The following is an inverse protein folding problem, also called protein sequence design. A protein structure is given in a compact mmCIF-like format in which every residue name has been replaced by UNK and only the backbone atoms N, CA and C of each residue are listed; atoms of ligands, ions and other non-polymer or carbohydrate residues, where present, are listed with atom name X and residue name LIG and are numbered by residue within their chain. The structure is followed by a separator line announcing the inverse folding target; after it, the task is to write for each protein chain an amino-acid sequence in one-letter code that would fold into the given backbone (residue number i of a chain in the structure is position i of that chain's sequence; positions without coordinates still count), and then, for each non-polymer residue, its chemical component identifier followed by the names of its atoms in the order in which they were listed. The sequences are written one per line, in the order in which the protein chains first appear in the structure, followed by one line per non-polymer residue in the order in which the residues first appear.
data_IF_170869986557
#
_entry.id   IF_170869986557
#
_cell.length_a   1.000
_cell.length_b   1.000
_cell.length_c   1.000
_cell.angle_alpha   90.00
_cell.angle_beta   90.00
_cell.angle_gamma   90.00
#
_symmetry.space_group_name_H-M   'P 1'
#
loop_
_entity.id
_entity.type
_entity.pdbx_description
1 polymer ?
#
# COMPACT_ATOMS: atom_id res chain seq x y z
N UNK A 1 -8.28 -9.09 35.26
CA UNK A 1 -7.15 -8.84 34.95
C UNK A 1 -6.55 -7.42 34.19
N UNK A 2 -6.20 -6.18 34.74
CA UNK A 2 -5.62 -5.13 34.49
C UNK A 2 -4.78 -5.14 32.83
N UNK A 3 -5.26 -5.14 31.61
CA UNK A 3 -4.57 -5.64 30.58
C UNK A 3 -3.32 -4.53 30.13
N UNK A 4 -2.58 -4.76 29.79
CA UNK A 4 -1.68 -3.49 29.61
C UNK A 4 -2.00 -2.41 28.26
N UNK A 5 -1.42 -0.84 28.94
CA UNK A 5 -2.39 0.33 27.54
C UNK A 5 -1.86 -0.22 26.44
N UNK A 6 -2.83 0.36 25.24
CA UNK A 6 -2.27 0.50 24.07
C UNK A 6 -1.26 1.67 24.00
N UNK A 7 0.17 1.25 23.53
CA UNK A 7 0.83 2.60 23.39
C UNK A 7 0.27 3.30 21.70
N UNK A 8 -0.55 5.01 22.34
CA UNK A 8 -0.62 5.26 21.08
C UNK A 8 -2.02 4.86 20.39
N UNK A 9 -3.19 4.26 21.07
CA UNK A 9 -4.42 3.69 20.05
C UNK A 9 -4.71 4.90 19.34
N UNK A 10 -4.54 3.82 17.98
CA UNK A 10 -5.24 4.56 16.73
C UNK A 10 -6.76 3.57 16.58
N UNK A 11 -7.49 4.84 16.43
CA UNK A 11 -8.64 4.01 15.36
C UNK A 11 -8.07 3.10 14.01
N UNK A 12 -8.73 2.41 13.55
CA UNK A 12 -8.49 1.68 11.98
C UNK A 12 -8.42 2.81 11.31
N UNK A 13 -7.53 3.09 10.91
CA UNK A 13 -7.69 4.32 9.44
C UNK A 13 -8.29 3.53 8.36
N UNK A 14 -9.36 4.68 8.04
CA UNK A 14 -9.53 4.21 6.60
C UNK A 14 -11.40 3.43 6.84
N UNK A 15 -11.53 3.13 8.06
CA UNK A 15 -13.05 3.28 8.55
C UNK A 15 -14.22 4.20 8.36
N UNK A 16 -15.21 4.00 7.85
CA UNK A 16 -15.95 5.11 7.26
C UNK A 16 -17.17 5.15 8.91
N UNK A 17 -17.55 6.15 9.88
CA UNK A 17 -18.13 6.11 10.56
C UNK A 17 -19.71 6.80 10.07
N UNK A 18 -20.87 6.07 9.98
CA UNK A 18 -22.36 6.21 10.19
C UNK A 18 -22.97 6.41 11.05
N UNK A 19 -23.40 7.66 11.16
CA UNK A 19 -24.61 7.13 12.44
C UNK A 19 -26.25 6.29 11.71
N UNK A 20 -26.75 5.93 12.39
CA UNK A 20 -27.72 5.11 11.75
C UNK A 20 -28.85 5.57 12.48
N UNK A 21 -28.74 6.56 14.03
CA UNK A 21 -29.52 6.96 14.68
C UNK A 21 -28.68 8.07 15.54
N UNK A 22 -29.71 8.19 16.65
CA UNK A 22 -28.66 9.33 17.34
C UNK A 22 -27.95 9.02 18.80
N UNK A 23 -27.96 7.43 18.57
CA UNK A 23 -27.18 6.94 19.75
C UNK A 23 -26.53 6.48 19.08
N UNK A 24 -26.75 5.23 17.76
CA UNK A 24 -26.10 4.33 17.44
C UNK A 24 -24.79 4.80 16.14
N UNK A 25 -23.58 4.81 16.64
CA UNK A 25 -22.70 5.02 15.57
C UNK A 25 -22.10 3.28 14.53
N UNK A 26 -22.27 3.42 13.65
CA UNK A 26 -21.46 2.08 12.49
C UNK A 26 -20.58 2.26 12.63
N UNK A 27 -19.46 1.79 12.50
CA UNK A 27 -18.18 1.74 12.15
C UNK A 27 -17.71 0.77 11.52
N UNK A 28 -17.13 0.96 9.90
CA UNK A 28 -17.08 0.06 8.90
C UNK A 28 -18.46 0.04 8.01
N UNK A 29 -18.32 -0.61 7.17
CA UNK A 29 -19.30 -0.38 5.69
C UNK A 29 -19.45 -2.15 5.23
N UNK A 30 -18.10 -3.06 5.36
CA UNK A 30 -17.84 -4.03 4.77
C UNK A 30 -18.43 -5.34 5.96
N UNK A 31 -18.89 -6.40 5.71
CA UNK A 31 -19.83 -7.60 6.55
C UNK A 31 -18.58 -7.74 7.15
N UNK A 32 -17.46 -8.08 7.06
CA UNK A 32 -16.57 -8.71 8.21
C UNK A 32 -15.89 -7.84 9.43
N UNK A 33 -16.29 -6.56 9.06
CA UNK A 33 -15.73 -5.77 10.00
C UNK A 33 -16.65 -4.27 10.41
N UNK A 34 -17.85 -4.16 10.11
CA UNK A 34 -18.44 -3.56 10.52
C UNK A 34 -19.17 -3.56 11.74
N UNK A 35 -19.15 -2.78 12.68
CA UNK A 35 -19.90 -2.63 14.29
C UNK A 35 -20.67 -1.37 14.45
N UNK A 36 -21.65 -2.10 15.07
CA UNK A 36 -22.07 -1.20 15.58
C UNK A 36 -22.11 -0.94 17.07
N UNK A 37 -21.78 0.74 17.32
CA UNK A 37 -22.01 1.09 18.80
C UNK A 37 -23.01 1.80 19.20
N UNK A 38 -23.62 1.55 20.36
CA UNK A 38 -24.09 1.82 20.86
C UNK A 38 -23.70 3.15 21.71
N UNK A 39 -24.27 4.51 21.64
CA UNK A 39 -23.37 5.86 22.50
C UNK A 39 -24.17 6.30 23.27
N UNK A 40 -24.66 5.73 24.51
CA UNK A 40 -25.57 6.71 25.58
C UNK A 40 -25.00 7.94 25.61
N UNK A 41 -24.53 8.49 25.63
CA UNK A 41 -23.91 10.30 25.24
C UNK A 41 -23.36 10.31 23.61
N UNK A 42 -23.73 11.09 22.50
CA UNK A 42 -23.02 11.08 21.33
C UNK A 42 -22.28 11.94 21.64
N UNK A 43 -22.03 12.88 22.55
CA UNK A 43 -20.49 13.41 22.44
C UNK A 43 -19.64 12.47 23.01
N UNK A 44 -19.28 11.75 23.33
CA UNK A 44 -18.73 10.26 22.87
C UNK A 44 -17.44 9.91 22.05
N UNK A 45 -18.70 10.47 20.48
CA UNK A 45 -17.86 9.75 19.77
C UNK A 45 -17.07 10.71 19.02
N UNK A 46 -16.77 12.36 19.64
CA UNK A 46 -15.69 12.54 19.45
C UNK A 46 -14.81 12.41 19.64
N UNK A 47 -14.56 11.58 21.16
CA UNK A 47 -13.45 10.62 21.92
C UNK A 47 -12.56 9.83 20.28
N UNK A 48 -13.73 9.47 19.65
CA UNK A 48 -12.78 8.63 18.49
C UNK A 48 -11.81 9.71 17.61
N UNK A 49 -11.86 10.94 17.46
CA UNK A 49 -11.11 11.80 17.09
C UNK A 49 -9.71 11.93 17.68
N UNK A 50 -9.81 11.47 19.19
CA UNK A 50 -8.62 11.47 19.97
C UNK A 50 -7.54 10.37 19.78
N UNK A 51 -8.40 8.86 19.32
CA UNK A 51 -7.38 7.97 19.03
C UNK A 51 -6.79 7.85 17.17
N UNK A 52 -5.89 8.88 17.35
CA UNK A 52 -5.38 9.11 16.08
C UNK A 52 -3.75 9.06 16.38
N UNK A 53 -3.44 8.33 16.97
CA UNK A 53 -1.83 7.73 17.96
C UNK A 53 -0.93 8.70 17.82
N UNK A 54 -1.07 10.09 18.27
CA UNK A 54 -0.79 11.58 18.94
C UNK A 54 0.07 10.89 20.51
N UNK A 55 -1.26 10.50 20.98
CA UNK A 55 -1.56 10.63 22.50
C UNK A 55 -1.45 8.71 23.14
N UNK A 56 -1.11 8.88 23.87
CA UNK A 56 -1.34 7.94 25.06
C UNK A 56 -2.39 7.55 24.84
N UNK A 57 -2.70 6.12 25.27
CA UNK A 57 -3.98 5.81 25.99
C UNK A 57 -4.30 6.89 27.40
N UNK A 58 -3.82 7.21 28.35
CA UNK A 58 -3.26 8.00 29.81
C UNK A 58 -3.68 8.98 29.00
N UNK A 59 -3.15 9.85 28.11
CA UNK A 59 -3.37 10.62 27.48
C UNK A 59 -4.45 11.49 27.00
N UNK A 60 -5.19 10.50 25.97
CA UNK A 60 -6.75 10.31 25.81
C UNK A 60 -7.75 10.65 27.07
N UNK A 61 -7.36 9.30 28.27
CA UNK A 61 -8.46 9.40 29.31
C UNK A 61 -8.46 10.86 30.35
N UNK A 62 -7.10 11.50 30.40
CA UNK A 62 -7.29 13.10 30.57
C UNK A 62 -7.38 13.78 29.92
N UNK A 63 -7.81 13.93 28.75
CA UNK A 63 -8.11 15.14 27.72
C UNK A 63 -9.43 15.74 28.42
N UNK A 64 -9.59 17.01 27.88
CA UNK A 64 -10.85 17.86 28.48
C UNK A 64 -12.05 17.55 28.15
N UNK A 65 -12.25 16.89 26.73
CA UNK A 65 -13.35 16.19 26.33
C UNK A 65 -13.24 15.01 26.88
N UNK A 66 -12.52 14.16 27.19
CA UNK A 66 -12.92 12.69 28.03
C UNK A 66 -13.60 13.18 29.62
N UNK A 67 -13.24 14.17 30.18
CA UNK A 67 -13.83 14.88 31.28
C UNK A 67 -14.77 14.92 30.77
N UNK A 68 -14.94 16.08 30.17
CA UNK A 68 -16.74 16.28 29.79
C UNK A 68 -17.49 15.16 29.42
N UNK A 69 -17.30 14.18 29.00
CA UNK A 69 -17.93 12.95 29.10
C UNK A 69 -17.96 11.72 30.09
N UNK A 70 -16.84 11.88 30.61
CA UNK A 70 -16.60 11.40 31.80
C UNK A 70 -15.56 10.09 31.43
N UNK A 71 -14.92 9.68 32.74
CA UNK A 71 -13.80 8.86 32.53
C UNK A 71 -14.02 7.02 32.45
N UNK A 72 -15.12 6.80 32.82
CA UNK A 72 -15.89 5.85 32.90
C UNK A 72 -16.28 5.31 31.20
N UNK A 73 -17.55 5.77 30.82
CA UNK A 73 -17.23 5.62 29.41
C UNK A 73 -16.53 5.61 28.64
N UNK A 74 -15.33 6.68 28.75
CA UNK A 74 -14.49 6.67 27.72
C UNK A 74 -13.76 5.52 27.85
N UNK A 75 -13.58 4.62 28.87
CA UNK A 75 -12.68 3.39 29.16
C UNK A 75 -13.40 2.23 28.28
N UNK A 76 -14.61 2.55 29.10
CA UNK A 76 -15.94 1.39 28.27
C UNK A 76 -15.38 1.39 26.44
N UNK A 77 -15.63 2.87 26.26
CA UNK A 77 -15.34 3.03 24.84
C UNK A 77 -13.73 2.19 24.07
N UNK A 78 -13.05 2.67 24.71
CA UNK A 78 -11.80 1.95 24.34
C UNK A 78 -11.64 0.81 24.12
N UNK A 79 -12.32 0.23 25.46
CA UNK A 79 -12.16 -1.40 25.98
C UNK A 79 -13.24 -2.18 24.86
N UNK A 80 -14.54 -1.49 24.24
CA UNK A 80 -15.16 -2.19 22.76
C UNK A 80 -14.43 -1.74 22.00
N UNK A 81 -14.06 -0.89 20.97
CA UNK A 81 -13.54 -0.87 20.15
C UNK A 81 -12.13 -1.83 20.10
N UNK A 82 -11.28 -1.76 21.08
CA UNK A 82 -10.25 -2.97 21.26
C UNK A 82 -10.35 -4.07 21.31
N UNK A 83 -11.75 -4.24 21.94
CA UNK A 83 -12.32 -6.49 21.99
C UNK A 83 -12.86 -6.79 20.39
N UNK A 84 -13.41 -5.47 19.44
CA UNK A 84 -13.90 -5.29 18.32
C UNK A 84 -12.78 -5.33 17.10
N UNK A 85 -11.39 -5.50 17.44
CA UNK A 85 -10.39 -5.00 16.76
C UNK A 85 -10.14 -3.91 16.07
N UNK A 86 -10.81 -3.14 16.60
CA UNK A 86 -10.81 -1.76 15.31
C UNK A 86 -10.01 -0.41 16.23
N UNK A 87 -9.06 -1.33 17.29
CA UNK A 87 -7.88 -0.32 17.81
C UNK A 87 -6.69 -0.86 16.97
N UNK A 88 -5.43 -0.11 17.00
CA UNK A 88 -4.10 -0.56 16.30
C UNK A 88 -3.19 0.39 17.34
N UNK A 89 -1.90 -0.14 17.60
CA UNK A 89 -0.87 0.47 18.08
C UNK A 89 -0.17 1.54 16.91
N UNK A 90 -0.25 2.52 17.00
CA UNK A 90 0.03 3.35 15.86
C UNK A 90 1.55 3.83 15.54
N UNK A 91 2.29 2.84 16.84
CA UNK A 91 3.50 2.52 15.92
C UNK A 91 3.80 1.68 14.56
N UNK A 92 2.60 0.80 14.81
CA UNK A 92 2.56 -0.37 14.06
C UNK A 92 1.88 0.38 12.23
N UNK A 93 1.41 1.17 12.38
CA UNK A 93 1.34 1.54 10.73
C UNK A 93 2.32 2.32 10.26
N UNK A 94 2.92 2.92 10.44
CA UNK A 94 4.18 3.83 9.81
C UNK A 94 5.38 3.08 10.44
N UNK A 95 6.55 3.32 9.69
CA UNK A 95 8.12 2.85 9.68
C UNK A 95 8.51 4.06 10.69
N UNK A 96 9.55 3.86 11.98
CA UNK A 96 9.83 4.96 12.87
C UNK A 96 10.27 5.86 12.06
N UNK A 97 11.25 5.74 11.50
CA UNK A 97 12.35 6.82 10.21
C UNK A 97 11.66 7.27 9.22
N UNK A 98 9.94 7.17 8.98
CA UNK A 98 9.41 8.02 8.02
C UNK A 98 9.49 9.40 8.38
N UNK A 99 9.94 10.48 7.98
CA UNK A 99 9.31 11.71 8.12
C UNK A 99 8.80 12.84 6.37
N UNK A 100 8.37 14.03 7.07
CA UNK A 100 7.89 14.72 6.19
C UNK A 100 7.18 14.68 4.97
N UNK A 101 7.51 14.99 4.02
CA UNK A 101 6.10 14.21 2.67
C UNK A 101 5.84 12.78 2.79
N UNK A 102 6.90 11.83 2.41
CA UNK A 102 6.55 10.24 2.37
C UNK A 102 5.91 9.80 3.69
N UNK A 103 6.13 10.49 4.48
CA UNK A 103 5.15 9.71 5.48
C UNK A 103 3.95 10.16 5.48
N UNK A 104 3.50 11.32 5.14
CA UNK A 104 2.14 11.66 4.91
C UNK A 104 1.55 11.00 3.41
N UNK A 105 2.13 11.03 2.55
CA UNK A 105 1.61 10.08 1.33
C UNK A 105 1.75 8.58 1.98
N UNK A 106 2.50 7.85 2.37
CA UNK A 106 2.32 6.55 2.80
C UNK A 106 1.16 6.52 3.38
N UNK A 107 0.94 7.48 4.34
CA UNK A 107 -0.42 7.27 5.47
C UNK A 107 -1.70 6.67 5.19
N UNK A 108 -2.02 6.88 3.19
CA UNK A 108 -2.94 6.53 3.11
C UNK A 108 -2.90 4.50 2.83
N UNK A 109 -1.34 4.07 2.51
CA UNK A 109 -0.93 2.72 1.97
C UNK A 109 -0.92 2.06 3.65
N UNK A 110 -0.71 2.58 4.74
CA UNK A 110 -0.89 2.12 6.00
C UNK A 110 -1.79 1.94 6.63
N UNK A 111 -2.77 2.57 6.43
CA UNK A 111 -4.75 2.42 6.17
C UNK A 111 -5.40 1.15 5.78
N UNK A 112 -4.72 1.26 4.18
CA UNK A 112 -5.40 -0.27 3.43
C UNK A 112 -4.69 -1.23 4.08
N UNK A 113 -3.25 -1.12 3.91
CA UNK A 113 -2.79 -2.60 5.01
C UNK A 113 -3.37 -3.01 6.22
N UNK A 114 -3.76 -1.61 6.91
CA UNK A 114 -3.69 -2.14 8.31
C UNK A 114 -5.54 -2.84 8.00
N UNK A 115 -6.02 -2.35 6.95
CA UNK A 115 -7.53 -2.73 6.28
C UNK A 115 -7.58 -4.13 5.79
N UNK A 116 -6.25 -4.41 5.95
CA UNK A 116 -6.12 -5.77 5.58
C UNK A 116 -5.12 -6.73 5.94
N UNK A 117 -5.01 -5.96 7.27
CA UNK A 117 -3.93 -7.37 8.33
C UNK A 117 -4.43 -8.14 8.59
N UNK A 118 -5.73 -8.97 8.43
CA UNK A 118 -5.74 -10.29 8.65
C UNK A 118 -5.45 -11.18 8.01
N UNK A 119 -5.29 -10.48 7.02
CA UNK A 119 -4.90 -11.22 5.24
C UNK A 119 -3.33 -11.07 5.42
N UNK A 120 -2.16 -10.40 6.26
CA UNK A 120 -0.94 -10.30 6.34
C UNK A 120 -0.13 -10.58 7.28
N UNK A 121 0.63 -11.36 7.15
CA UNK A 121 1.70 -11.94 8.06
C UNK A 121 2.22 -10.82 8.73
N UNK A 122 2.18 -9.51 8.88
CA UNK A 122 3.42 -8.75 9.41
C UNK A 122 2.51 -7.40 9.43
N UNK A 123 3.09 -6.55 10.44
CA UNK A 123 2.21 -5.08 10.80
C UNK A 123 2.31 -4.34 9.68
N UNK A 124 1.70 -3.08 9.04
CA UNK A 124 1.64 -1.85 8.21
C UNK A 124 3.01 -1.82 7.68
N UNK A 125 3.86 -0.94 9.04
CA UNK A 125 4.97 -0.59 9.37
C UNK A 125 5.97 -1.58 8.54
N UNK A 126 5.73 -2.99 8.98
CA UNK A 126 6.77 -3.54 8.42
C UNK A 126 6.53 -4.32 7.04
N UNK A 127 5.57 -4.23 6.21
CA UNK A 127 5.45 -3.85 5.14
C UNK A 127 5.71 -2.66 4.55
N UNK A 128 5.70 -1.60 4.35
CA UNK A 128 5.88 -0.92 4.42
C UNK A 128 7.44 -0.17 4.51
N UNK A 129 8.15 -0.88 5.54
CA UNK A 129 9.34 -0.91 5.36
C UNK A 129 10.41 -1.63 4.15
N UNK A 130 9.66 -3.57 4.40
CA UNK A 130 10.22 -4.43 3.40
C UNK A 130 9.58 -3.73 1.63
N UNK A 131 8.91 -2.30 1.30
CA UNK A 131 8.14 -2.17 0.50
C UNK A 131 9.66 -1.03 0.10
N UNK A 132 10.38 -0.08 1.10
CA UNK A 132 10.75 0.44 1.10
C UNK A 132 12.64 0.48 0.77
N UNK A 133 12.68 -0.54 1.12
CA UNK A 133 13.81 -1.37 0.90
C UNK A 133 14.28 -2.27 -0.48
N UNK A 134 13.49 -2.48 -1.18
CA UNK A 134 12.39 -3.02 -2.33
C UNK A 134 12.85 -2.12 -3.57
N UNK A 135 13.55 -3.23 -4.45
CA UNK A 135 14.34 -2.81 -5.94
C UNK A 135 13.32 -3.49 -7.05
N UNK A 136 12.74 -2.63 -7.55
CA UNK A 136 11.59 -3.40 -8.75
C UNK A 136 11.90 -2.83 -9.79
N UNK A 137 12.30 -3.89 -10.96
CA UNK A 137 12.79 -3.46 -12.85
C UNK A 137 11.05 -3.57 -13.35
N UNK A 138 10.99 -2.63 -14.09
CA UNK A 138 9.93 -2.64 -14.79
C UNK A 138 10.31 -2.59 -15.93
N UNK A 139 10.40 -3.54 -16.75
CA UNK A 139 10.54 -3.94 -18.30
C UNK A 139 9.78 -4.44 -19.17
N UNK A 140 9.94 -4.44 -20.53
CA UNK A 140 9.36 -4.58 -22.08
C UNK A 140 8.16 -3.47 -22.15
N UNK A 141 7.45 -4.35 -23.67
CA UNK A 141 6.81 -3.13 -24.63
C UNK A 141 5.37 -2.67 -24.21
N UNK A 142 4.58 -3.50 -22.80
CA UNK A 142 3.61 -3.36 -22.66
C UNK A 142 2.73 -1.64 -22.38
N UNK A 143 1.71 -1.21 -23.01
CA UNK A 143 1.03 0.08 -22.94
C UNK A 143 0.81 0.26 -21.17
N UNK A 144 0.68 -0.57 -20.00
CA UNK A 144 0.74 -0.75 -18.73
C UNK A 144 2.42 0.05 -18.17
N UNK A 145 3.55 0.21 -18.43
CA UNK A 145 4.36 -0.23 -17.89
C UNK A 145 4.92 1.00 -17.41
N UNK A 146 4.14 2.79 -17.98
CA UNK A 146 4.40 3.53 -16.84
C UNK A 146 3.42 3.56 -16.21
N UNK A 147 2.13 3.51 -15.71
CA UNK A 147 1.10 3.24 -14.72
C UNK A 147 1.68 3.02 -14.20
N UNK A 148 1.98 0.93 -14.20
CA UNK A 148 2.82 0.45 -13.05
C UNK A 148 3.87 0.80 -12.27
N UNK A 149 4.93 1.64 -12.99
CA UNK A 149 6.27 2.11 -12.33
C UNK A 149 5.74 3.14 -11.24
N UNK A 150 5.23 4.12 -12.16
CA UNK A 150 4.47 5.42 -10.95
C UNK A 150 3.48 4.32 -9.69
N UNK A 151 2.90 3.81 -9.96
CA UNK A 151 2.37 3.24 -8.94
C UNK A 151 3.00 2.35 -7.81
N UNK A 152 3.97 1.72 -8.36
CA UNK A 152 4.74 1.36 -7.78
C UNK A 152 5.66 2.06 -6.90
N UNK A 153 6.31 3.20 -6.98
CA UNK A 153 6.49 4.21 -6.46
C UNK A 153 5.87 5.31 -5.36
N UNK A 154 4.58 5.32 -5.82
CA UNK A 154 4.03 5.76 -5.48
C UNK A 154 3.34 4.98 -3.93
N UNK A 155 3.58 3.53 -4.07
CA UNK A 155 2.92 2.75 -2.94
C UNK A 155 4.09 2.20 -2.29
N UNK A 156 5.00 3.26 -2.46
CA UNK A 156 6.42 3.31 -1.52
C UNK A 156 7.37 2.09 -1.75
N UNK A 157 7.38 1.82 -2.62
CA UNK A 157 8.72 0.81 -3.08
C UNK A 157 9.81 1.64 -3.25
N UNK A 158 11.30 1.30 -2.63
CA UNK A 158 11.95 2.09 -2.24
C UNK A 158 12.70 2.40 -3.95
N UNK A 159 12.90 1.48 -4.57
CA UNK A 159 13.86 1.95 -5.86
C UNK A 159 12.91 1.03 -6.91
N UNK A 160 12.51 2.02 -8.26
CA UNK A 160 12.02 2.05 -9.40
C UNK A 160 12.59 1.64 -10.61
N UNK A 161 13.11 0.56 -10.50
CA UNK A 161 14.37 0.86 -12.27
C UNK A 161 13.10 0.53 -13.46
N UNK A 162 13.42 1.53 -14.62
CA UNK A 162 12.57 1.02 -15.52
C UNK A 162 13.25 0.93 -17.08
N UNK A 163 12.81 -0.51 -17.77
CA UNK A 163 13.83 -0.39 -18.59
C UNK A 163 12.29 -0.57 -19.94
N UNK A 164 11.94 0.57 -20.33
CA UNK A 164 10.40 0.77 -21.45
C UNK A 164 11.27 0.75 -22.13
N UNK A 165 11.07 0.25 -23.62
CA UNK A 165 11.05 0.93 -24.74
C UNK A 165 10.12 1.83 -25.55
N UNK A 166 10.77 2.76 -26.43
CA UNK A 166 9.77 3.15 -27.23
C UNK A 166 9.68 4.91 -27.04
N UNK A 167 8.67 5.52 -27.77
CA UNK A 167 8.43 6.81 -27.43
C UNK A 167 7.23 6.76 -26.04
N UNK A 168 6.89 8.02 -25.68
CA UNK A 168 5.48 8.44 -25.36
C UNK A 168 4.45 8.25 -26.18
N UNK A 169 3.60 7.81 -25.78
CA UNK A 169 2.11 7.79 -26.46
C UNK A 169 1.05 8.26 -25.66
N UNK A 170 -0.19 8.92 -26.07
CA UNK A 170 -1.52 9.41 -25.46
C UNK A 170 -1.56 8.41 -24.46
N UNK A 171 -1.85 6.95 -24.34
CA UNK A 171 -2.47 5.96 -23.61
C UNK A 171 -1.23 6.01 -22.30
N UNK A 172 0.06 6.67 -22.63
CA UNK A 172 0.90 6.43 -21.31
C UNK A 172 0.88 7.83 -20.22
N UNK A 173 -0.31 9.09 -20.77
CA UNK A 173 -0.50 10.20 -19.99
C UNK A 173 -0.95 9.78 -19.03
N UNK A 174 -2.30 9.00 -19.12
CA UNK A 174 -3.80 8.69 -18.43
C UNK A 174 -3.23 8.22 -17.20
N UNK A 175 -3.21 8.85 -15.88
CA UNK A 175 -2.75 8.60 -14.05
C UNK A 175 -0.77 8.41 -13.92
N UNK A 176 -0.58 8.71 -14.79
CA UNK A 176 0.84 8.89 -14.47
C UNK A 176 1.47 9.64 -14.37
N UNK A 177 0.99 11.04 -14.66
CA UNK A 177 1.85 12.46 -14.18
C UNK A 177 2.95 12.82 -15.49
N UNK A 178 2.64 12.37 -16.73
CA UNK A 178 3.22 12.14 -17.64
C UNK A 178 2.68 13.79 -18.40
N UNK A 179 3.23 14.96 -18.87
CA UNK A 179 3.00 15.66 -19.74
C UNK A 179 2.46 15.51 -20.93
N UNK A 180 1.28 15.98 -21.92
CA UNK A 180 1.58 16.32 -22.88
C UNK A 180 2.65 16.62 -23.56
N UNK A 181 3.39 17.46 -23.11
CA UNK A 181 4.22 17.67 -23.59
C UNK A 181 5.92 17.06 -23.91
N UNK A 182 5.67 15.69 -23.28
CA UNK A 182 6.45 14.91 -23.27
C UNK A 182 6.48 13.48 -24.46
N UNK A 183 4.88 13.85 -25.18
CA UNK A 183 4.73 12.99 -26.24
C UNK A 183 6.02 13.27 -27.62
N UNK A 184 6.40 11.63 -27.71
CA UNK A 184 7.34 11.22 -28.36
C UNK A 184 9.00 11.49 -28.04
N UNK A 185 9.23 11.75 -26.16
CA UNK A 185 10.33 11.71 -26.06
C UNK A 185 10.71 9.92 -25.91
N UNK A 186 11.40 9.75 -25.32
CA UNK A 186 11.64 8.27 -24.76
C UNK A 186 11.06 8.01 -23.53
N UNK A 187 10.12 6.62 -23.39
CA UNK A 187 9.21 6.52 -22.47
C UNK A 187 9.75 6.46 -21.16
N UNK A 188 11.08 5.52 -21.21
CA UNK A 188 11.96 5.40 -19.94
C UNK A 188 12.05 6.69 -19.39
N UNK A 189 12.67 7.73 -20.27
CA UNK A 189 12.71 8.81 -19.44
C UNK A 189 12.07 9.79 -19.00
N UNK A 190 10.76 9.67 -19.23
CA UNK A 190 9.06 10.39 -18.94
C UNK A 190 8.73 9.65 -17.91
N UNK A 191 9.20 8.52 -17.85
CA UNK A 191 8.38 7.46 -16.90
C UNK A 191 9.50 7.87 -15.18
N UNK A 192 11.19 8.27 -15.62
CA UNK A 192 11.61 8.30 -14.39
C UNK A 192 11.26 9.68 -13.39
N UNK A 193 11.12 10.78 -15.14
CA UNK A 193 10.82 12.15 -14.19
C UNK A 193 9.65 11.87 -13.32
N UNK A 194 8.75 11.57 -14.15
CA UNK A 194 7.38 11.53 -13.31
C UNK A 194 7.54 10.67 -12.10
N UNK A 195 8.54 9.09 -11.67
CA UNK A 195 8.60 8.93 -10.56
C UNK A 195 9.60 9.83 -9.87
N UNK A 196 10.30 10.53 -10.48
CA UNK A 196 10.96 11.66 -9.52
C UNK A 196 9.75 12.52 -8.70
N UNK A 197 8.96 13.28 -9.85
CA UNK A 197 8.19 14.16 -9.03
C UNK A 197 7.32 13.40 -8.03
N UNK A 198 6.62 11.99 -8.59
CA UNK A 198 5.60 11.42 -7.43
C UNK A 198 6.07 11.31 -6.54
N UNK A 199 7.48 10.37 -6.62
CA UNK A 199 7.72 9.83 -5.13
C UNK A 199 9.54 10.00 -5.02
N UNK A 200 9.85 11.24 -4.83
CA UNK A 200 11.01 11.64 -4.77
C UNK A 200 12.33 10.94 -3.79
N UNK A 201 13.05 10.39 -4.90
CA UNK A 201 13.77 9.11 -3.82
C UNK A 201 13.62 8.13 -4.59
N UNK A 202 12.47 7.63 -4.80
CA UNK A 202 12.67 6.71 -5.98
C UNK A 202 13.02 6.16 -7.08
N UNK A 203 13.55 6.91 -7.66
CA UNK A 203 13.96 7.08 -9.46
C UNK A 203 14.94 6.31 -9.03
N UNK A 204 14.87 4.82 -9.63
CA UNK A 204 15.92 3.95 -9.34
C UNK A 204 17.25 4.45 -10.88
N UNK A 205 18.29 4.79 -10.55
CA UNK A 205 19.44 4.81 -11.18
C UNK A 205 19.65 3.52 -11.77
N UNK A 206 19.87 3.48 -13.12
CA UNK A 206 20.08 2.71 -14.16
C UNK A 206 21.56 1.60 -14.17
N UNK A 207 22.55 2.50 -13.25
CA UNK A 207 23.67 2.12 -12.57
C UNK A 207 24.44 1.29 -11.64
N UNK A 208 23.19 1.36 -10.55
CA UNK A 208 23.68 0.31 -9.35
C UNK A 208 23.35 -1.02 -10.12
N UNK A 209 24.68 -1.57 -10.31
CA UNK A 209 24.07 -3.01 -10.52
C UNK A 209 23.35 -4.29 -9.28
N UNK A 210 22.56 -3.67 -8.29
CA UNK A 210 22.23 -4.15 -7.17
C UNK A 210 21.44 -5.49 -7.78
N UNK A 211 21.29 -6.54 -6.90
CA UNK A 211 19.54 -7.06 -6.52
C UNK A 211 18.56 -6.42 -6.94
N UNK A 212 17.98 -7.20 -7.94
CA UNK A 212 16.40 -6.62 -8.15
C UNK A 212 15.35 -7.81 -7.61
N UNK A 213 14.60 -7.25 -6.46
CA UNK A 213 13.73 -7.90 -5.57
C UNK A 213 12.73 -8.96 -6.29
N UNK A 214 11.96 -8.11 -7.64
CA UNK A 214 10.75 -8.26 -8.26
C UNK A 214 11.10 -7.56 -9.62
N UNK A 215 11.10 -8.32 -11.18
CA UNK A 215 10.95 -7.97 -12.14
C UNK A 215 9.44 -8.16 -12.57
N UNK A 216 8.60 -6.66 -13.41
CA UNK A 216 7.55 -6.82 -13.43
C UNK A 216 7.85 -6.63 -14.92
N UNK A 217 7.57 -7.77 -15.89
CA UNK A 217 7.94 -7.83 -17.22
C UNK A 217 6.44 -7.19 -17.93
N UNK A 218 6.47 -6.46 -18.70
CA UNK A 218 5.41 -5.53 -19.42
C UNK A 218 5.06 -6.62 -21.16
N UNK A 219 4.09 -7.30 -21.34
CA UNK A 219 3.69 -7.74 -22.78
C UNK A 219 4.86 -8.94 -22.51
N UNK A 220 5.03 -9.52 -23.75
CA UNK A 220 6.22 -10.78 -24.49
C UNK A 220 6.45 -9.87 -25.91
N UNK A 221 7.80 -8.85 -25.79
CA UNK A 221 8.57 -8.45 -26.73
C UNK A 221 9.42 -10.15 -27.01
N UNK A 222 9.89 -10.69 -26.56
CA UNK A 222 10.07 -12.38 -26.93
C UNK A 222 9.45 -13.31 -26.30
N UNK A 223 9.66 -14.97 -27.10
CA UNK A 223 8.93 -15.99 -26.22
C UNK A 223 9.23 -16.56 -25.07
N UNK A 224 7.91 -16.56 -24.30
CA UNK A 224 7.97 -16.70 -23.00
C UNK A 224 9.09 -17.95 -22.42
N UNK A 225 9.88 -18.71 -23.52
CA UNK A 225 10.40 -19.75 -23.26
C UNK A 225 11.67 -18.85 -22.52
N UNK A 226 12.00 -18.22 -23.48
CA UNK A 226 13.62 -17.57 -23.41
C UNK A 226 13.70 -16.15 -22.03
N UNK A 227 12.14 -15.69 -21.88
CA UNK A 227 12.60 -15.21 -20.75
C UNK A 227 12.12 -15.82 -19.19
N UNK A 228 12.20 -17.53 -19.48
CA UNK A 228 11.52 -18.08 -18.42
C UNK A 228 13.11 -18.50 -18.31
N UNK A 229 13.71 -19.04 -19.29
CA UNK A 229 15.16 -19.24 -19.27
C UNK A 229 16.19 -18.57 -18.55
N UNK A 230 15.89 -17.30 -18.93
CA UNK A 230 16.42 -16.08 -18.25
C UNK A 230 16.39 -15.93 -16.76
N UNK A 231 15.44 -15.44 -16.20
CA UNK A 231 14.93 -15.23 -14.91
C UNK A 231 14.97 -16.67 -14.24
N UNK A 232 14.78 -18.07 -14.33
CA UNK A 232 15.04 -18.92 -13.94
C UNK A 232 16.67 -19.42 -13.70
N UNK A 233 17.62 -19.05 -14.66
CA UNK A 233 19.52 -19.30 -14.12
C UNK A 233 19.20 -17.78 -12.71
N UNK A 234 18.82 -17.13 -13.25
CA UNK A 234 19.28 -15.84 -12.00
C UNK A 234 18.00 -16.11 -11.01
N UNK A 235 17.59 -17.00 -10.25
CA UNK A 235 16.48 -17.39 -9.72
C UNK A 235 15.88 -15.94 -9.47
N UNK A 236 15.75 -15.02 -10.50
CA UNK A 236 14.82 -13.97 -10.71
C UNK A 236 13.56 -13.88 -10.18
N UNK A 237 12.95 -13.63 -9.09
CA UNK A 237 11.43 -12.82 -8.88
C UNK A 237 10.70 -11.97 -10.00
N UNK A 238 10.01 -12.91 -10.77
CA UNK A 238 9.62 -11.82 -11.54
C UNK A 238 8.04 -12.44 -11.95
N UNK A 239 7.30 -10.90 -12.38
CA UNK A 239 5.69 -10.69 -12.57
C UNK A 239 5.20 -10.23 -14.12
N UNK A 240 4.46 -11.55 -15.18
CA UNK A 240 3.73 -10.92 -15.92
C UNK A 240 2.99 -9.96 -15.93
N UNK A 241 2.48 -9.05 -16.56
CA UNK A 241 1.73 -8.48 -17.18
C UNK A 241 1.32 -8.19 -18.43
N UNK A 242 0.35 -8.91 -19.12
CA UNK A 242 -0.30 -8.61 -20.74
C UNK A 242 -1.51 -7.99 -20.76
N UNK A 243 -1.67 -7.49 -22.10
CA UNK A 243 -3.11 -7.26 -22.28
C UNK A 243 -3.88 -8.33 -23.53
N UNK A 244 -4.58 -9.04 -23.50
CA UNK A 244 -5.27 -9.84 -24.45
C UNK A 244 -6.41 -9.25 -24.59
N UNK A 245 -6.95 -9.16 -25.74
CA UNK A 245 -8.03 -8.52 -26.33
C UNK A 245 -8.73 -7.17 -25.76
N UNK A 246 -7.83 -6.57 -24.89
CA UNK A 246 -7.75 -5.39 -24.29
C UNK A 246 -8.38 -5.67 -22.94
N UNK A 247 -8.01 -6.88 -22.12
CA UNK A 247 -8.44 -7.25 -20.97
C UNK A 247 -7.06 -7.44 -20.63
N UNK A 248 -6.41 -6.88 -19.02
CA UNK A 248 -4.88 -7.06 -18.34
C UNK A 248 -5.19 -8.67 -17.93
N UNK A 249 -3.80 -8.83 -18.25
CA UNK A 249 -3.72 -10.47 -17.45
C UNK A 249 -2.73 -10.36 -16.51
N UNK A 250 -2.83 -10.42 -15.33
CA UNK A 250 -1.84 -10.10 -14.35
C UNK A 250 -0.68 -11.47 -13.95
N UNK A 251 -0.44 -12.06 -14.11
CA UNK A 251 0.07 -13.52 -13.68
C UNK A 251 0.94 -13.84 -14.58
N UNK A 252 1.87 -15.02 -14.32
CA UNK A 252 1.36 -15.79 -13.19
C UNK A 252 2.74 -14.83 -12.23
N UNK A 253 2.71 -14.92 -11.05
CA UNK A 253 3.90 -13.97 -10.39
C UNK A 253 4.76 -15.05 -9.62
N UNK A 254 5.79 -15.61 -10.59
CA UNK A 254 7.07 -16.83 -10.34
C UNK A 254 7.83 -16.25 -9.14
N UNK A 255 8.27 -17.50 -8.42
CA UNK A 255 9.23 -17.18 -7.41
C UNK A 255 10.14 -18.01 -6.90
N UNK A 256 10.78 -18.28 -8.14
CA UNK A 256 12.47 -19.21 -8.02
C UNK A 256 12.85 -19.69 -6.72
N UNK A 257 13.21 -20.79 -6.07
CA UNK A 257 12.82 -21.80 -6.56
C UNK A 257 11.49 -22.57 -6.59
N UNK A 258 10.38 -22.07 -5.89
CA UNK A 258 9.49 -22.20 -5.80
C UNK A 258 8.43 -22.13 -7.17
N UNK A 259 7.37 -23.05 -7.45
CA UNK A 259 5.87 -22.67 -8.48
C UNK A 259 6.14 -23.32 -9.53
N UNK A 260 5.55 -22.83 -10.83
CA UNK A 260 5.39 -23.07 -11.83
C UNK A 260 6.23 -22.17 -12.51
N UNK A 261 7.42 -22.20 -13.30
CA UNK A 261 7.83 -20.99 -14.23
C UNK A 261 6.90 -20.46 -15.43
N UNK A 262 7.21 -19.55 -15.87
CA UNK A 262 6.74 -19.03 -17.06
C UNK A 262 6.71 -20.81 -18.29
N UNK A 263 7.22 -20.67 -18.58
CA UNK A 263 7.02 -22.38 -19.77
C UNK A 263 5.88 -22.79 -19.45
N UNK A 264 5.99 -23.56 -18.04
CA UNK A 264 5.33 -24.05 -17.12
C UNK A 264 3.66 -23.93 -17.50
N UNK A 265 3.46 -22.61 -17.17
CA UNK A 265 2.31 -21.78 -17.37
C UNK A 265 1.74 -21.40 -18.72
N UNK A 266 2.12 -21.29 -19.69
CA UNK A 266 2.48 -21.30 -21.10
C UNK A 266 1.72 -22.79 -21.58
N UNK A 267 2.47 -23.60 -21.30
CA UNK A 267 2.24 -25.01 -21.93
C UNK A 267 0.51 -25.71 -21.68
N UNK A 268 0.09 -24.95 -20.47
CA UNK A 268 -1.27 -25.16 -19.91
C UNK A 268 -2.42 -24.49 -20.38
N UNK A 269 -1.95 -23.46 -20.91
CA UNK A 269 -3.09 -22.64 -21.67
C UNK A 269 -2.91 -23.13 -23.28
#
# INVERSE_FOLDING_TARGET
MSRAPLPRPTLLPGLTRLWRDRHTLQLGVGPERAVLLEIADPRAARLLDLLDGTRSERGVLSHPLTTDVGAEPARTLIEALRAAGLLVPGHTLLPRDLAGPTRARLGAEAGALALAATRLPATPAQVLRRRLAARVLVTGTGRLGAAVAVALAQAGVGQVAVELSGPVRPADLAGTGIPAADLGRPLAAAVRDAIARAAPGTAGSTGRRGRVDLVVQLGTDRPAALLAAGYARRRQPHLLITLQEGVPVIGPLVRPPAGPCLNCVEIRT
#
